data_IF_081959497331
#
_entry.id   IF_081959497331
#
_cell.length_a   1.000
_cell.length_b   1.000
_cell.length_c   1.000
_cell.angle_alpha   90.00
_cell.angle_beta   90.00
_cell.angle_gamma   90.00
#
_symmetry.space_group_name_H-M   'P 1'
#
loop_
_entity.id
_entity.type
_entity.pdbx_description
1 polymer ?
#
# COMPACT_ATOMS: atom_id res chain seq x y z
N UNK A 1 24.80 2.41 -18.89
CA UNK A 1 25.87 2.49 -18.87
C UNK A 1 26.29 4.25 -18.39
N UNK A 2 25.57 4.99 -18.25
CA UNK A 2 25.35 6.35 -18.00
C UNK A 2 25.41 5.99 -16.23
N UNK A 3 24.45 5.14 -15.54
CA UNK A 3 24.44 5.25 -13.92
C UNK A 3 25.80 4.41 -13.56
N UNK A 4 26.56 3.16 -14.22
CA UNK A 4 27.58 2.88 -14.28
C UNK A 4 28.67 3.54 -14.16
N UNK A 5 28.58 5.12 -13.89
CA UNK A 5 29.42 6.03 -14.10
C UNK A 5 29.64 7.01 -12.83
N UNK A 6 28.33 7.16 -12.22
CA UNK A 6 27.79 7.71 -11.06
C UNK A 6 27.41 6.93 -9.91
N UNK A 7 27.51 5.40 -9.76
CA UNK A 7 26.68 4.74 -8.73
C UNK A 7 27.90 3.14 -8.85
N UNK A 8 28.62 2.80 -7.61
CA UNK A 8 28.94 1.48 -7.49
C UNK A 8 27.80 0.53 -7.54
N UNK A 9 26.52 0.99 -7.14
CA UNK A 9 25.26 -0.12 -7.02
C UNK A 9 24.13 0.47 -7.75
N UNK A 10 23.70 0.02 -8.91
CA UNK A 10 22.52 0.02 -9.62
C UNK A 10 21.27 -0.53 -8.66
N UNK A 11 19.79 -0.24 -8.28
CA UNK A 11 19.00 -1.07 -8.05
C UNK A 11 18.05 -0.46 -9.36
N UNK A 12 17.58 -1.65 -9.64
CA UNK A 12 16.46 -1.71 -10.46
C UNK A 12 14.95 -1.92 -9.76
N UNK A 13 13.95 -0.95 -9.76
CA UNK A 13 12.78 -1.31 -9.18
C UNK A 13 11.54 -1.45 -9.74
N UNK A 14 10.95 -2.36 -9.82
CA UNK A 14 10.04 -3.09 -10.93
C UNK A 14 9.07 -3.54 -10.25
N UNK A 15 7.81 -3.63 -10.72
CA UNK A 15 6.51 -4.19 -10.18
C UNK A 15 6.44 -5.73 -10.43
N UNK A 16 5.08 -6.17 -9.51
CA UNK A 16 5.19 -7.49 -9.94
C UNK A 16 4.71 -8.12 -11.80
N UNK A 17 4.46 -6.78 -12.62
CA UNK A 17 3.89 -7.36 -13.84
C UNK A 17 5.47 -6.81 -14.77
N UNK A 18 6.54 -6.44 -14.41
CA UNK A 18 7.44 -6.09 -14.72
C UNK A 18 8.84 -7.64 -14.46
N UNK A 19 9.30 -7.40 -15.99
CA UNK A 19 10.66 -8.33 -15.69
C UNK A 19 12.25 -7.46 -16.08
N UNK A 20 12.81 -7.95 -15.21
CA UNK A 20 14.38 -7.08 -15.02
C UNK A 20 14.82 -7.26 -17.01
N UNK A 21 15.13 -6.60 -17.92
CA UNK A 21 16.20 -6.89 -18.87
C UNK A 21 17.53 -6.55 -18.73
N UNK A 22 17.63 -6.47 -17.43
CA UNK A 22 19.34 -6.03 -17.42
C UNK A 22 19.44 -7.73 -16.98
N UNK A 23 20.75 -8.23 -16.84
CA UNK A 23 21.05 -9.67 -16.01
C UNK A 23 21.63 -8.96 -14.64
N UNK A 24 20.87 -9.41 -13.75
CA UNK A 24 21.09 -9.05 -12.35
C UNK A 24 22.23 -9.73 -11.83
N UNK A 25 22.93 -9.06 -10.89
CA UNK A 25 23.70 -10.08 -10.21
C UNK A 25 22.94 -10.26 -8.67
N UNK A 26 21.79 -9.67 -8.33
CA UNK A 26 20.98 -10.23 -7.79
C UNK A 26 19.54 -9.89 -7.71
N UNK A 27 18.84 -10.99 -7.75
CA UNK A 27 17.40 -10.97 -7.54
C UNK A 27 16.05 -10.90 -6.47
N UNK A 28 15.64 -10.35 -6.36
CA UNK A 28 14.78 -10.04 -4.99
C UNK A 28 13.56 -9.86 -5.17
N UNK A 29 12.82 -10.93 -5.16
CA UNK A 29 11.61 -10.68 -5.49
C UNK A 29 10.38 -10.56 -3.73
N UNK A 30 9.77 -9.31 -3.65
CA UNK A 30 8.85 -9.10 -2.37
C UNK A 30 7.57 -9.97 -2.73
N UNK A 31 6.90 -11.02 -1.63
CA UNK A 31 5.68 -11.30 -1.47
C UNK A 31 4.83 -10.91 -0.22
N UNK A 32 3.60 -10.96 -0.33
CA UNK A 32 2.59 -10.40 0.32
C UNK A 32 1.82 -11.26 1.26
N UNK A 33 2.23 -11.97 2.19
CA UNK A 33 1.35 -12.92 2.79
C UNK A 33 -0.10 -12.29 2.83
N UNK A 34 -0.42 -11.43 3.15
CA UNK A 34 -2.52 -11.02 3.00
C UNK A 34 -2.57 -11.32 1.73
N UNK A 35 -2.15 -11.48 0.70
CA UNK A 35 -2.51 -12.54 -0.49
C UNK A 35 -2.22 -13.73 -0.98
N UNK A 36 -1.88 -15.00 -0.16
CA UNK A 36 -1.33 -15.94 -0.36
C UNK A 36 -1.45 -16.60 -1.89
N UNK A 37 -1.04 -17.42 -2.95
CA UNK A 37 -1.30 -17.82 -4.33
C UNK A 37 -0.94 -16.66 -5.34
N UNK A 38 -0.94 -14.83 -4.61
CA UNK A 38 -0.85 -14.01 -5.91
C UNK A 38 0.79 -14.33 -6.35
N UNK A 39 1.59 -14.99 -5.83
CA UNK A 39 2.98 -14.73 -6.34
C UNK A 39 3.14 -16.18 -7.25
N UNK A 40 1.76 -16.63 -7.66
CA UNK A 40 1.70 -18.14 -8.53
C UNK A 40 1.35 -17.41 -9.22
N UNK A 41 0.26 -16.53 -9.47
CA UNK A 41 -0.81 -16.49 -10.11
C UNK A 41 -1.02 -15.53 -10.82
N UNK A 42 -0.31 -14.41 -11.30
CA UNK A 42 -0.02 -13.53 -12.54
C UNK A 42 1.55 -13.30 -13.06
N UNK A 43 1.06 -13.46 -14.56
CA UNK A 43 2.15 -13.24 -15.56
C UNK A 43 3.28 -11.79 -15.43
N UNK A 44 4.09 -11.62 -15.75
CA UNK A 44 5.14 -12.26 -15.43
C UNK A 44 5.53 -12.90 -13.58
N UNK A 45 4.67 -12.75 -12.68
CA UNK A 45 4.75 -12.88 -10.88
C UNK A 45 5.53 -14.10 -10.66
N UNK A 46 5.40 -15.50 -11.70
CA UNK A 46 5.39 -16.48 -10.45
C UNK A 46 6.64 -17.10 -11.84
N UNK A 47 6.99 -16.10 -12.75
CA UNK A 47 8.40 -15.77 -13.81
C UNK A 47 9.45 -15.34 -12.43
N UNK A 48 9.02 -13.97 -12.16
CA UNK A 48 9.73 -13.73 -10.96
C UNK A 48 10.30 -14.36 -10.20
N UNK A 49 9.33 -14.83 -9.59
CA UNK A 49 9.71 -15.80 -8.33
C UNK A 49 10.45 -17.14 -8.32
N UNK A 50 10.10 -17.79 -9.90
CA UNK A 50 10.94 -18.83 -10.31
C UNK A 50 12.42 -18.12 -10.85
N UNK A 51 13.05 -16.94 -10.87
CA UNK A 51 14.08 -16.19 -11.16
C UNK A 51 14.87 -15.50 -9.86
N UNK A 52 14.74 -15.71 -9.01
CA UNK A 52 14.74 -15.12 -7.77
C UNK A 52 15.74 -15.81 -6.90
N UNK A 53 16.47 -15.21 -6.40
CA UNK A 53 17.85 -15.34 -5.94
C UNK A 53 17.29 -15.42 -4.06
N UNK A 54 16.95 -14.39 -3.78
CA UNK A 54 15.94 -14.11 -2.68
C UNK A 54 14.76 -13.57 -2.80
N UNK A 55 13.66 -14.18 -2.07
CA UNK A 55 12.36 -14.01 -1.35
C UNK A 55 12.34 -13.56 -0.58
N UNK A 56 11.76 -12.14 -0.06
CA UNK A 56 11.30 -11.59 1.20
C UNK A 56 10.09 -11.83 1.36
N UNK A 57 9.59 -12.33 2.27
CA UNK A 57 7.87 -12.57 2.79
C UNK A 57 7.78 -11.24 3.46
N UNK A 58 7.53 -10.25 3.11
CA UNK A 58 7.08 -9.16 3.77
C UNK A 58 5.52 -8.82 4.79
N UNK A 59 5.58 -7.99 5.54
CA UNK A 59 4.83 -7.86 6.55
C UNK A 59 4.04 -8.86 7.51
N UNK A 60 5.06 -9.78 7.94
CA UNK A 60 4.70 -10.99 8.68
C UNK A 60 4.15 -10.58 10.09
N UNK A 61 4.28 -9.27 10.60
CA UNK A 61 3.70 -8.42 11.64
C UNK A 61 2.52 -8.19 11.25
N UNK A 62 1.96 -8.51 10.37
CA UNK A 62 0.47 -7.89 10.79
C UNK A 62 -0.62 -9.25 9.78
N UNK A 63 0.25 -9.93 9.11
CA UNK A 63 -0.58 -11.03 8.22
C UNK A 63 -1.00 -12.38 9.52
N UNK A 64 -1.62 -13.33 9.25
CA UNK A 64 -2.27 -14.16 9.73
C UNK A 64 -0.80 -15.39 9.67
N UNK A 65 -0.36 -16.27 10.60
CA UNK A 65 0.56 -17.19 10.68
C UNK A 65 0.07 -18.45 9.78
N UNK A 66 -1.01 -18.62 9.43
CA UNK A 66 -0.82 -19.60 8.40
C UNK A 66 -0.94 -19.06 6.74
N UNK A 67 -0.98 -18.13 6.39
CA UNK A 67 -0.67 -17.62 5.78
C UNK A 67 0.35 -17.25 4.94
N UNK A 68 1.42 -16.91 5.85
CA UNK A 68 2.58 -16.59 5.96
C UNK A 68 3.35 -17.86 5.59
N UNK A 69 2.60 -19.24 6.33
CA UNK A 69 3.20 -20.71 6.18
C UNK A 69 2.83 -20.89 4.76
N UNK A 70 1.35 -20.82 4.38
CA UNK A 70 1.06 -21.01 2.79
C UNK A 70 2.13 -20.52 1.91
N UNK A 71 2.55 -19.11 1.85
CA UNK A 71 3.16 -18.22 1.10
C UNK A 71 4.39 -19.21 1.22
N UNK A 72 5.34 -19.24 2.37
CA UNK A 72 6.67 -20.04 2.59
C UNK A 72 6.78 -21.18 1.86
N UNK A 73 5.43 -21.65 2.02
CA UNK A 73 5.47 -23.08 1.28
C UNK A 73 5.62 -22.90 -0.51
N UNK A 74 4.43 -22.18 -0.92
CA UNK A 74 4.50 -21.85 -1.85
C UNK A 74 5.56 -21.69 -2.52
N UNK A 75 6.58 -20.69 -2.29
CA UNK A 75 8.07 -20.30 -2.64
C UNK A 75 9.08 -21.69 -2.38
N UNK A 76 9.03 -22.34 -1.46
CA UNK A 76 9.81 -23.74 -1.37
C UNK A 76 9.47 -24.62 -2.56
N UNK A 77 8.28 -24.68 -2.87
CA UNK A 77 7.53 -25.78 -4.25
C UNK A 77 8.49 -25.29 -5.76
N UNK A 78 8.06 -23.90 -5.45
CA UNK A 78 8.02 -23.48 -6.67
C UNK A 78 9.91 -22.81 -7.16
N UNK A 79 10.12 -22.50 -6.30
CA UNK A 79 12.08 -22.31 -6.28
C UNK A 79 12.52 -22.48 -5.10
N UNK A 80 12.76 -23.69 -4.83
CA UNK A 80 13.67 -24.41 -3.55
C UNK A 80 15.26 -23.75 -3.03
N UNK A 81 15.87 -22.81 -4.59
CA UNK A 81 16.78 -21.80 -4.21
C UNK A 81 17.07 -20.91 -3.46
N UNK A 82 16.17 -20.50 -3.78
CA UNK A 82 15.97 -18.98 -3.28
C UNK A 82 16.29 -18.71 -1.72
N UNK A 83 16.40 -18.08 -1.27
CA UNK A 83 16.84 -17.79 0.13
C UNK A 83 15.38 -16.67 0.77
N UNK A 84 15.09 -17.60 1.48
CA UNK A 84 13.78 -16.71 2.35
C UNK A 84 13.99 -16.12 3.59
N UNK A 85 13.70 -14.74 3.11
CA UNK A 85 14.02 -13.67 4.66
C UNK A 85 12.64 -13.41 4.61
N UNK A 86 12.25 -13.52 5.82
CA UNK A 86 11.04 -13.04 6.72
C UNK A 86 11.43 -11.38 7.04
N UNK A 87 10.46 -10.43 6.73
CA UNK A 87 10.22 -9.17 6.74
C UNK A 87 9.09 -8.68 7.42
N UNK A 88 9.04 -7.70 8.68
CA UNK A 88 8.07 -7.31 9.05
C UNK A 88 8.17 -5.58 8.62
N UNK A 89 6.87 -4.73 8.11
CA UNK A 89 6.79 -3.65 7.77
C UNK A 89 5.78 -3.24 8.68
N UNK A 90 6.30 -2.83 10.31
CA UNK A 90 5.87 -1.95 11.16
C UNK A 90 5.43 -0.45 10.85
N UNK A 91 4.06 -0.34 11.07
CA UNK A 91 3.18 0.86 10.73
C UNK A 91 4.04 2.09 11.73
N UNK A 92 4.42 2.87 11.71
CA UNK A 92 4.37 4.05 13.09
C UNK A 92 3.69 5.45 11.94
N UNK A 93 3.37 6.23 12.62
CA UNK A 93 2.78 7.79 12.67
C UNK A 93 3.34 8.48 13.68
N UNK A 94 3.50 9.77 13.02
CA UNK A 94 4.10 11.10 13.59
C UNK A 94 3.99 11.15 15.22
N UNK A 95 2.63 10.91 15.55
CA UNK A 95 2.51 10.94 16.78
C UNK A 95 1.41 10.67 17.52
N UNK A 96 1.42 9.17 18.05
CA UNK A 96 0.37 8.28 18.53
C UNK A 96 -1.19 9.35 19.10
N UNK A 97 -0.54 10.15 19.62
CA UNK A 97 -1.37 10.53 20.94
C UNK A 97 -2.67 11.34 20.39
N UNK A 98 -2.02 11.71 18.75
CA UNK A 98 -3.53 13.02 18.01
C UNK A 98 -4.54 11.95 17.30
N UNK A 99 -3.97 10.35 17.71
CA UNK A 99 -5.25 9.65 17.07
C UNK A 99 -5.94 8.77 17.78
N UNK A 100 -5.64 8.19 19.51
CA UNK A 100 -6.09 8.20 20.51
C UNK A 100 -7.43 8.19 21.06
N UNK A 101 -8.22 7.51 20.55
CA UNK A 101 -10.24 8.25 21.11
C UNK A 101 -10.89 9.28 20.22
N UNK A 102 -10.20 9.71 19.23
CA UNK A 102 -10.93 10.53 18.20
C UNK A 102 -11.41 9.72 17.22
N UNK A 103 -12.51 10.91 16.01
CA UNK A 103 -13.40 10.35 15.22
C UNK A 103 -11.91 10.75 13.87
N UNK A 104 -11.52 9.57 13.47
CA UNK A 104 -10.26 9.35 12.15
C UNK A 104 -11.31 9.30 10.94
N UNK A 105 -11.25 10.43 9.72
CA UNK A 105 -10.64 10.12 8.60
C UNK A 105 -8.95 9.82 7.94
N UNK A 106 -9.14 8.54 6.99
CA UNK A 106 -8.08 7.60 6.81
C UNK A 106 -8.12 7.90 5.29
N UNK A 107 -7.18 8.89 4.86
CA UNK A 107 -6.43 8.63 3.09
C UNK A 107 -5.62 7.65 2.80
N UNK A 108 -6.34 7.03 2.20
CA UNK A 108 -5.52 5.72 1.24
C UNK A 108 -4.62 6.17 -0.51
N UNK A 109 -3.55 5.35 -0.43
CA UNK A 109 -3.62 5.41 -1.88
C UNK A 109 -4.41 4.92 -2.86
N UNK A 110 -4.93 5.20 -3.97
CA UNK A 110 -6.40 5.12 -5.10
C UNK A 110 -6.06 4.02 -5.35
N UNK A 111 -4.67 3.46 -6.52
CA UNK A 111 -4.66 2.39 -6.99
C UNK A 111 -4.69 1.38 -6.51
N UNK A 112 -4.34 1.54 -4.90
CA UNK A 112 -3.78 0.24 -4.33
C UNK A 112 -5.13 -0.38 -3.49
N UNK A 113 -6.50 1.00 -3.62
CA UNK A 113 -7.98 0.33 -3.45
C UNK A 113 -8.49 -0.16 -4.51
N UNK A 114 -8.27 0.27 -5.81
CA UNK A 114 -9.09 -0.11 -6.99
C UNK A 114 -8.12 -0.62 -8.11
N UNK A 115 -6.80 -1.35 -7.88
CA UNK A 115 -6.44 -2.45 -8.57
C UNK A 115 -5.85 -3.53 -7.82
N UNK A 116 -5.37 -3.43 -6.63
CA UNK A 116 -4.75 -4.13 -5.47
C UNK A 116 -6.16 -4.97 -5.13
N UNK A 117 -7.27 -4.68 -5.19
CA UNK A 117 -8.30 -5.38 -4.63
C UNK A 117 -8.13 -5.29 -3.05
N UNK A 118 -7.53 -4.51 -2.55
CA UNK A 118 -7.37 -4.17 -0.89
C UNK A 118 -8.88 -3.35 -0.33
N UNK A 119 -9.20 -3.71 0.21
CA UNK A 119 -10.38 -3.11 1.34
C UNK A 119 -10.22 -1.54 2.12
N UNK A 120 -8.59 -1.83 2.45
CA UNK A 120 -8.09 -1.04 3.48
C UNK A 120 -6.32 -0.79 3.37
N UNK A 121 -5.82 0.14 3.83
CA UNK A 121 -4.31 -0.13 3.87
C UNK A 121 -3.99 0.28 5.00
N UNK A 122 -2.17 0.91 4.91
CA UNK A 122 -1.65 1.61 5.87
C UNK A 122 -2.17 2.49 6.90
N UNK A 123 -3.49 3.65 6.93
CA UNK A 123 -3.74 4.44 7.53
C UNK A 123 -5.18 3.49 8.26
N UNK A 124 -5.43 2.53 7.79
CA UNK A 124 -6.36 1.94 8.31
C UNK A 124 -6.13 0.80 9.65
N UNK A 125 -4.93 0.21 9.18
CA UNK A 125 -4.24 0.03 10.01
C UNK A 125 -3.50 0.70 11.23
N UNK A 126 -3.15 1.54 10.62
CA UNK A 126 -2.67 2.44 12.45
C UNK A 126 -4.00 3.30 12.91
N UNK A 127 -5.25 3.27 12.66
CA UNK A 127 -6.38 3.46 13.23
C UNK A 127 -6.50 2.86 14.31
N UNK A 128 -6.63 1.90 13.94
CA UNK A 128 -6.80 0.50 14.37
C UNK A 128 -5.84 0.72 15.45
N UNK A 129 -4.48 0.76 15.21
CA UNK A 129 -3.61 0.19 16.13
C UNK A 129 -3.23 1.17 17.05
N UNK A 130 -3.42 2.05 16.62
CA UNK A 130 -3.37 3.78 17.88
C UNK A 130 -4.20 4.05 18.37
N UNK A 131 -5.14 3.04 18.40
CA UNK A 131 -7.07 3.09 18.95
C UNK A 131 -7.66 4.52 18.62
N UNK A 132 -8.15 4.48 17.42
CA UNK A 132 -9.09 5.74 16.98
C UNK A 132 -10.44 5.13 17.39
N UNK A 133 -11.22 6.13 17.72
CA UNK A 133 -12.58 5.79 18.40
C UNK A 133 -13.31 5.55 17.03
N UNK A 134 -13.66 6.01 16.28
CA UNK A 134 -14.29 5.39 15.09
C UNK A 134 -13.17 5.43 13.45
N UNK A 135 -13.69 5.52 12.85
CA UNK A 135 -13.59 6.00 10.89
C UNK A 135 -14.64 6.30 10.51
N UNK A 136 -14.14 7.70 10.28
CA UNK A 136 -15.78 8.16 9.53
C UNK A 136 -15.65 7.82 8.02
N UNK A 137 -16.50 7.48 7.65
CA UNK A 137 -17.40 7.29 6.54
C UNK A 137 -17.39 8.72 5.38
N UNK A 138 -16.15 8.86 4.54
CA UNK A 138 -16.36 10.15 3.59
C UNK A 138 -17.79 10.03 2.54
N UNK A 139 -17.96 9.43 2.57
CA UNK A 139 -19.21 9.22 1.11
C UNK A 139 -20.42 10.17 1.30
N UNK A 140 -20.81 10.64 2.47
CA UNK A 140 -21.82 11.75 2.45
C UNK A 140 -21.25 13.32 2.36
N UNK A 141 -19.97 13.56 2.25
CA UNK A 141 -19.24 14.95 2.18
C UNK A 141 -18.14 14.54 0.86
N UNK A 142 -18.47 13.78 0.28
CA UNK A 142 -17.41 13.11 -1.09
C UNK A 142 -18.15 14.76 -2.51
N UNK A 143 -17.12 15.30 -2.97
CA UNK A 143 -17.31 16.19 -4.23
C UNK A 143 -16.40 15.69 -5.52
N UNK A 144 -17.00 16.21 -6.31
CA UNK A 144 -16.11 15.73 -7.67
C UNK A 144 -15.81 14.49 -8.34
N UNK A 145 -14.79 14.33 -8.29
CA UNK A 145 -13.63 13.42 -8.91
C UNK A 145 -14.19 12.02 -8.03
N UNK A 146 -13.67 12.42 -6.28
CA UNK A 146 -14.07 11.42 -5.44
C UNK A 146 -15.27 11.00 -5.41
N UNK A 147 -16.42 12.02 -5.43
CA UNK A 147 -17.99 10.82 -6.36
C UNK A 147 -17.91 9.97 -6.49
N UNK A 148 -17.39 10.41 -8.08
CA UNK A 148 -17.10 9.79 -9.15
C UNK A 148 -16.22 8.15 -8.79
N UNK A 149 -15.43 8.48 -8.17
CA UNK A 149 -14.47 7.34 -7.72
C UNK A 149 -15.26 6.51 -6.67
N UNK A 150 -15.97 6.69 -5.86
CA UNK A 150 -17.10 5.93 -4.88
C UNK A 150 -18.31 5.13 -5.80
N UNK A 151 -18.70 5.95 -6.65
CA UNK A 151 -19.37 5.49 -7.78
C UNK A 151 -18.95 4.18 -8.69
N UNK A 152 -17.94 4.17 -9.16
CA UNK A 152 -17.42 3.62 -9.76
C UNK A 152 -16.52 2.07 -9.38
N UNK A 153 -16.25 2.39 -8.21
CA UNK A 153 -15.52 1.53 -7.34
C UNK A 153 -16.63 1.09 -5.76
N UNK A 154 -17.54 0.96 -5.37
CA UNK A 154 -18.23 0.75 -4.35
C UNK A 154 -18.13 -0.30 -3.29
N UNK A 155 -16.83 -1.26 -3.69
CA UNK A 155 -16.62 -1.64 -2.77
C UNK A 155 -14.91 -0.92 -1.96
N UNK A 156 -15.15 -0.02 -1.70
CA UNK A 156 -14.04 0.93 -1.59
C UNK A 156 -14.54 0.63 0.56
N UNK A 157 -13.60 0.54 1.41
CA UNK A 157 -13.80 1.05 2.60
C UNK A 157 -14.42 2.08 2.56
N UNK A 158 -14.28 2.52 4.42
CA UNK A 158 -14.73 3.72 5.11
C UNK A 158 -13.56 4.33 5.09
N UNK A 159 -12.92 5.19 3.39
CA UNK A 159 -11.51 5.84 4.08
C UNK A 159 -12.01 6.47 2.28
N UNK A 160 -10.77 7.41 2.41
CA UNK A 160 -10.55 8.43 1.13
C UNK A 160 -10.02 8.05 0.85
N UNK A 161 -10.35 7.81 -0.80
CA UNK A 161 -9.05 7.16 -1.97
C UNK A 161 -8.85 8.61 -2.37
N UNK A 162 -7.19 9.00 -2.21
CA UNK A 162 -6.67 9.74 -2.97
C UNK A 162 -5.78 9.19 -4.67
N UNK A 163 -7.15 9.65 -5.32
CA UNK A 163 -6.70 8.91 -7.22
C UNK A 163 -5.86 9.13 -7.89
N UNK A 164 -5.38 10.36 -7.60
CA UNK A 164 -4.18 11.40 -8.37
C UNK A 164 -3.82 12.70 -7.76
N UNK A 165 -2.71 13.14 -8.33
CA UNK A 165 -2.30 14.60 -8.04
C UNK A 165 -2.55 15.88 -9.27
N UNK A 166 -3.19 15.86 -9.87
CA UNK A 166 -3.64 16.78 -10.84
C UNK A 166 -4.60 17.42 -9.95
N UNK A 167 -4.72 18.95 -10.03
CA UNK A 167 -5.26 20.68 -9.54
C UNK A 167 -6.42 20.30 -9.28
N UNK A 168 -7.37 19.44 -10.34
CA UNK A 168 -8.48 19.36 -10.20
C UNK A 168 -9.30 18.47 -8.45
N UNK A 169 -8.28 16.97 -8.58
CA UNK A 169 -8.22 16.12 -8.47
C UNK A 169 -8.16 16.37 -6.53
N UNK A 170 -6.74 17.08 -6.12
CA UNK A 170 -6.41 17.60 -5.41
C UNK A 170 -7.43 18.48 -4.52
N UNK A 171 -8.02 19.81 -5.42
CA UNK A 171 -8.79 20.55 -4.72
C UNK A 171 -10.32 19.77 -4.43
N UNK A 172 -10.68 18.64 -5.07
CA UNK A 172 -11.47 17.59 -5.13
C UNK A 172 -11.78 17.14 -3.23
N UNK A 173 -10.03 16.38 -2.92
CA UNK A 173 -9.66 15.89 -2.36
C UNK A 173 -9.83 16.64 -1.04
N UNK A 174 -9.33 17.88 -0.81
CA UNK A 174 -9.35 19.22 -0.09
C UNK A 174 -10.62 19.38 0.24
N UNK A 175 -11.53 19.66 -0.47
CA UNK A 175 -12.57 19.74 0.18
C UNK A 175 -13.54 18.74 0.64
N UNK A 176 -13.02 17.57 -0.10
CA UNK A 176 -13.78 16.18 0.62
C UNK A 176 -13.42 16.42 2.01
N UNK A 177 -11.93 16.56 1.99
CA UNK A 177 -11.83 16.71 3.87
C UNK A 177 -11.96 17.65 4.44
N UNK A 178 -12.05 18.43 3.90
CA UNK A 178 -12.54 20.11 4.33
C UNK A 178 -14.26 19.83 5.28
N UNK A 179 -14.85 19.23 4.55
CA UNK A 179 -16.37 18.84 4.57
C UNK A 179 -16.45 17.42 5.72
N UNK A 180 -15.32 16.51 6.09
CA UNK A 180 -15.43 15.99 6.56
C UNK A 180 -16.05 16.24 7.90
N UNK A 181 -16.75 15.61 8.80
CA UNK A 181 -16.75 15.71 10.26
C UNK A 181 -15.43 15.15 10.92
N UNK A 182 -14.18 15.43 11.05
CA UNK A 182 -13.53 14.20 12.09
C UNK A 182 -12.46 15.23 12.92
N UNK A 183 -11.89 13.93 13.73
CA UNK A 183 -10.55 15.47 14.78
C UNK A 183 -9.44 15.31 14.29
N UNK A 184 -9.41 13.97 13.35
CA UNK A 184 -7.60 13.74 12.86
C UNK A 184 -8.28 13.17 11.43
N UNK A 185 -6.97 13.73 10.49
CA UNK A 185 -6.79 13.27 9.52
C UNK A 185 -5.38 12.02 9.18
N UNK A 186 -5.80 10.90 9.22
CA UNK A 186 -4.60 9.98 8.95
C UNK A 186 -4.54 9.71 7.68
N UNK A 187 -2.91 9.90 7.36
CA UNK A 187 -2.74 9.87 5.55
C UNK A 187 -1.80 8.63 5.32
N UNK A 188 -2.17 7.16 4.76
CA UNK A 188 -1.82 6.40 4.55
C UNK A 188 -1.22 6.28 3.26
N UNK A 189 -0.72 7.47 2.52
CA UNK A 189 -0.65 7.43 1.06
C UNK A 189 1.12 7.68 0.79
N UNK A 190 1.58 7.15 0.01
CA UNK A 190 3.31 7.26 -0.84
C UNK A 190 4.26 8.33 -0.11
N UNK A 191 2.81 9.29 -0.82
CA UNK A 191 3.16 10.79 -0.83
C UNK A 191 2.92 11.90 0.53
N UNK A 192 3.58 12.81 0.94
CA UNK A 192 3.16 13.38 1.88
C UNK A 192 2.33 14.15 1.69
N UNK A 193 1.11 14.21 1.75
CA UNK A 193 -0.52 15.34 1.46
C UNK A 193 -0.19 16.73 1.77
N UNK A 194 0.26 16.53 2.89
CA UNK A 194 0.82 17.96 3.34
C UNK A 194 1.54 18.66 2.51
N UNK A 195 1.87 18.30 1.47
CA UNK A 195 2.87 19.36 0.89
C UNK A 195 2.08 19.66 -0.73
N UNK A 196 1.10 19.00 -0.94
CA UNK A 196 0.06 19.07 -2.11
C UNK A 196 -0.76 19.63 -2.17
N UNK A 197 -1.88 19.42 -0.35
CA UNK A 197 -3.35 19.66 -0.04
C UNK A 197 -2.83 20.54 0.91
N UNK A 198 -3.80 21.33 1.11
CA UNK A 198 -4.10 21.99 2.67
C UNK A 198 -5.28 21.43 3.59
N UNK A 199 -4.29 20.66 4.22
CA UNK A 199 -4.78 20.00 5.29
C UNK A 199 -4.82 20.50 7.00
N UNK A 200 -5.79 21.04 7.46
CA UNK A 200 -6.16 21.68 8.24
C UNK A 200 -6.39 21.03 9.69
N UNK A 201 -6.67 19.58 9.45
CA UNK A 201 -7.45 18.76 10.56
C UNK A 201 -6.26 18.06 11.26
#
# INVERSE_FOLDING_TARGET
>A
REAEKEADIIVWDGGNNDMSFYQTDLYIVVVDPHRPGHELSYYPGETNLLLADVVVINKIDTADMEDIDEVRWNVRETNPKAIIIDAASPISVDDPTLIYGKKALVVEDGPTLTHGEMQYGAGMVAAEKFGADSVVDPRPFTVGSITETFEKYPNIGKLLPAMGYGEQQMKDLEETIENTECDVVIIGTPIDLRRVAKINK
#
